data_IF_997172564623
#
_entry.id   IF_997172564623
#
_cell.length_a   1.000
_cell.length_b   1.000
_cell.length_c   1.000
_cell.angle_alpha   90.00
_cell.angle_beta   90.00
_cell.angle_gamma   90.00
#
_symmetry.space_group_name_H-M   'P 1'
#
loop_
_entity.id
_entity.type
_entity.pdbx_description
1 polymer ?
#
# COMPACT_ATOMS: atom_id res chain seq x y z
N UNK A 1 -25.91 1.84 -37.57
CA UNK A 1 -25.78 1.97 -36.30
C UNK A 1 -25.45 0.89 -35.95
N UNK A 2 -24.50 -0.07 -34.74
CA UNK A 2 -25.30 -0.80 -34.29
C UNK A 2 -25.73 -0.96 -32.86
N UNK A 3 -27.00 -0.99 -32.51
CA UNK A 3 -27.72 -1.15 -31.56
C UNK A 3 -26.36 -1.31 -29.88
N UNK A 4 -27.26 -0.42 -28.86
CA UNK A 4 -26.30 -0.74 -27.70
C UNK A 4 -26.82 -2.51 -27.35
N UNK A 5 -27.68 -3.15 -27.71
CA UNK A 5 -28.06 -4.53 -27.71
C UNK A 5 -27.14 -5.14 -28.09
N UNK A 6 -26.63 -4.65 -29.33
CA UNK A 6 -25.82 -5.69 -30.13
C UNK A 6 -24.53 -5.71 -29.13
N UNK A 7 -24.14 -4.09 -29.27
CA UNK A 7 -22.62 -4.21 -28.15
C UNK A 7 -22.79 -5.04 -27.05
N UNK A 8 -23.42 -4.69 -26.11
CA UNK A 8 -23.66 -5.48 -24.94
C UNK A 8 -23.33 -7.24 -25.33
N UNK A 9 -24.55 -7.67 -25.70
CA UNK A 9 -23.82 -8.81 -26.38
C UNK A 9 -22.58 -9.67 -26.60
N UNK A 10 -22.01 -8.04 -27.53
CA UNK A 10 -20.74 -8.84 -28.27
C UNK A 10 -19.74 -8.82 -27.24
N UNK A 11 -19.92 -7.83 -26.16
CA UNK A 11 -18.93 -7.84 -25.09
C UNK A 11 -19.08 -8.29 -23.88
N UNK A 12 -20.40 -9.36 -24.02
CA UNK A 12 -20.21 -10.08 -22.61
C UNK A 12 -20.78 -9.01 -21.58
N UNK A 13 -21.52 -7.69 -21.64
CA UNK A 13 -22.20 -6.59 -20.97
C UNK A 13 -22.89 -7.11 -20.46
N UNK A 14 -23.74 -6.94 -19.78
CA UNK A 14 -24.99 -7.35 -18.68
C UNK A 14 -25.33 -6.15 -18.21
N UNK A 15 -26.80 -5.87 -17.85
CA UNK A 15 -27.22 -5.04 -17.49
C UNK A 15 -28.00 -3.56 -18.57
N UNK A 16 -29.53 -3.26 -17.77
CA UNK A 16 -30.77 -2.53 -18.59
C UNK A 16 -30.64 -1.46 -18.03
N UNK A 17 -29.60 -1.10 -16.99
CA UNK A 17 -29.81 0.66 -16.41
C UNK A 17 -29.15 1.69 -17.25
N UNK A 18 -30.49 2.30 -17.06
CA UNK A 18 -29.75 4.11 -17.81
C UNK A 18 -28.49 4.72 -18.08
N UNK A 19 -28.07 4.53 -16.80
CA UNK A 19 -26.64 4.81 -16.22
C UNK A 19 -25.69 4.00 -17.22
N UNK A 20 -25.75 2.60 -17.22
CA UNK A 20 -25.07 1.88 -18.41
C UNK A 20 -25.05 2.13 -19.54
N UNK A 21 -26.34 2.16 -20.03
CA UNK A 21 -27.08 2.41 -21.38
C UNK A 21 -25.83 3.61 -22.46
N UNK A 22 -26.03 4.82 -21.31
CA UNK A 22 -25.50 6.08 -21.34
C UNK A 22 -23.79 6.33 -21.35
N UNK A 23 -23.33 5.40 -20.32
CA UNK A 23 -22.09 5.10 -21.04
C UNK A 23 -21.43 4.68 -21.94
N UNK A 24 -22.38 3.99 -22.55
CA UNK A 24 -22.06 2.57 -23.75
C UNK A 24 -21.87 3.69 -24.92
N UNK A 25 -23.48 4.39 -25.06
CA UNK A 25 -23.35 5.49 -25.66
C UNK A 25 -22.55 6.07 -26.25
N UNK A 26 -21.79 6.87 -24.76
CA UNK A 26 -21.04 7.76 -25.34
C UNK A 26 -19.58 7.22 -25.44
N UNK A 27 -19.21 5.74 -25.35
CA UNK A 27 -18.00 5.10 -25.73
C UNK A 27 -18.14 4.74 -27.49
N UNK A 28 -19.14 4.29 -27.96
CA UNK A 28 -19.86 4.10 -29.39
C UNK A 28 -19.85 5.71 -30.00
N UNK A 29 -20.24 7.10 -29.47
CA UNK A 29 -19.80 7.83 -30.20
C UNK A 29 -18.44 8.60 -29.88
N UNK A 30 -17.35 8.63 -29.28
CA UNK A 30 -15.91 9.07 -29.40
C UNK A 30 -14.95 7.56 -30.11
N UNK A 31 -15.44 6.07 -30.30
CA UNK A 31 -14.75 5.79 -30.52
C UNK A 31 -13.96 6.07 -31.88
N UNK A 32 -15.07 6.43 -33.37
CA UNK A 32 -14.62 7.13 -34.06
C UNK A 32 -13.09 8.16 -34.14
N UNK A 33 -13.35 8.66 -33.13
CA UNK A 33 -12.12 9.80 -32.73
C UNK A 33 -10.80 9.52 -32.17
N UNK A 34 -9.61 10.26 -32.21
CA UNK A 34 -8.76 9.92 -31.40
C UNK A 34 -8.54 10.89 -30.03
N UNK A 35 -9.53 11.17 -29.29
CA UNK A 35 -9.75 12.04 -28.49
C UNK A 35 -9.61 10.80 -27.17
N UNK A 36 -9.02 11.18 -25.95
CA UNK A 36 -8.34 10.86 -24.66
C UNK A 36 -9.72 10.63 -24.20
N UNK A 37 -10.27 9.58 -23.41
CA UNK A 37 -11.41 8.94 -22.52
C UNK A 37 -10.79 8.71 -21.54
N UNK A 38 -11.33 9.28 -20.08
CA UNK A 38 -11.52 8.99 -18.93
C UNK A 38 -12.57 8.24 -18.62
N UNK A 39 -12.67 7.05 -17.89
CA UNK A 39 -13.50 6.32 -17.46
C UNK A 39 -13.67 6.34 -16.11
N UNK A 40 -14.25 6.51 -15.25
CA UNK A 40 -14.48 6.99 -13.80
C UNK A 40 -15.60 6.09 -13.35
N UNK A 41 -15.52 5.17 -12.36
CA UNK A 41 -16.21 4.24 -11.40
C UNK A 41 -15.58 3.95 -10.23
N UNK A 42 -16.30 3.25 -9.29
CA UNK A 42 -15.70 2.39 -8.15
C UNK A 42 -14.78 0.82 -8.89
N UNK A 43 -14.34 0.49 -7.51
CA UNK A 43 -13.83 -0.84 -8.22
C UNK A 43 -14.54 -1.64 -8.11
N UNK A 44 -14.04 -2.85 -9.37
CA UNK A 44 -15.48 -3.74 -9.61
C UNK A 44 -16.28 -3.50 -10.34
N UNK A 45 -16.49 -2.43 -11.14
CA UNK A 45 -17.73 -1.77 -11.98
C UNK A 45 -17.99 -2.36 -13.24
N UNK A 46 -16.89 -3.32 -13.70
CA UNK A 46 -16.86 -3.28 -15.12
C UNK A 46 -15.77 -2.26 -15.94
N UNK A 47 -15.17 -1.08 -15.12
CA UNK A 47 -14.24 -0.46 -16.00
C UNK A 47 -13.55 -1.15 -17.67
N UNK A 48 -13.41 -2.27 -17.71
CA UNK A 48 -12.52 -2.84 -18.28
C UNK A 48 -13.17 -2.77 -19.91
N UNK A 49 -14.54 -2.85 -19.34
CA UNK A 49 -15.31 -3.28 -20.94
C UNK A 49 -15.43 -1.93 -21.91
N UNK A 50 -15.47 -0.88 -21.18
CA UNK A 50 -15.54 0.15 -22.26
C UNK A 50 -14.16 0.53 -22.86
N UNK A 51 -12.79 0.22 -22.36
CA UNK A 51 -12.25 0.72 -23.59
C UNK A 51 -11.93 -0.37 -25.19
N UNK A 52 -12.34 -1.47 -24.51
CA UNK A 52 -12.20 -2.71 -25.08
C UNK A 52 -13.38 -2.29 -26.42
N UNK A 53 -14.76 -1.72 -25.80
CA UNK A 53 -15.62 -0.86 -26.85
C UNK A 53 -15.16 -0.05 -28.15
N UNK A 54 -14.36 1.06 -27.27
CA UNK A 54 -13.69 1.86 -27.95
C UNK A 54 -12.76 1.55 -28.91
N UNK A 55 -11.75 0.45 -28.39
CA UNK A 55 -10.92 0.12 -29.27
C UNK A 55 -11.66 -0.37 -30.77
N UNK A 56 -12.50 -1.39 -30.20
CA UNK A 56 -13.11 -2.17 -31.70
C UNK A 56 -13.69 -1.54 -32.29
N UNK A 57 -14.39 -0.69 -32.00
CA UNK A 57 -15.18 0.04 -32.80
C UNK A 57 -14.31 1.65 -33.30
N UNK A 58 -13.63 1.97 -33.58
CA UNK A 58 -12.53 2.62 -33.48
C UNK A 58 -11.73 2.21 -35.14
N UNK A 59 -11.15 2.87 -35.81
CA UNK A 59 -10.39 3.14 -36.85
C UNK A 59 -9.20 2.81 -36.37
N UNK A 60 -8.81 2.18 -35.45
CA UNK A 60 -7.19 1.26 -34.70
C UNK A 60 -7.43 0.27 -34.58
N UNK A 61 -8.63 -0.32 -34.71
CA UNK A 61 -9.21 -1.78 -34.15
C UNK A 61 -8.53 -2.78 -35.02
N UNK A 62 -7.67 -3.06 -35.89
CA UNK A 62 -6.54 -3.42 -36.39
C UNK A 62 -5.18 -2.93 -35.49
N UNK A 63 -4.99 -2.28 -35.27
CA UNK A 63 -4.09 -1.94 -33.92
C UNK A 63 -3.80 -2.95 -33.44
N UNK A 64 -2.83 -2.59 -32.39
CA UNK A 64 -1.72 -3.80 -30.82
C UNK A 64 -3.14 -2.48 -29.94
N UNK A 65 -3.74 -4.09 -29.06
CA UNK A 65 -4.40 -2.93 -27.86
C UNK A 65 -3.70 -3.62 -26.87
N UNK A 66 -3.30 -2.73 -26.11
CA UNK A 66 -2.20 -2.83 -24.74
C UNK A 66 -3.26 -2.29 -23.37
N UNK A 67 -3.70 -2.95 -22.49
CA UNK A 67 -4.29 -3.06 -21.17
C UNK A 67 -2.81 -3.14 -20.17
N UNK A 68 -2.80 -2.07 -19.35
CA UNK A 68 -1.71 -1.85 -18.25
C UNK A 68 -2.60 -1.55 -16.87
N UNK A 69 -2.40 -2.21 -16.01
CA UNK A 69 -3.08 -2.03 -14.72
C UNK A 69 -2.05 -1.07 -13.72
N UNK A 70 -1.72 0.17 -14.04
CA UNK A 70 -0.73 1.31 -13.26
C UNK A 70 -0.64 0.71 -11.60
N UNK A 71 -1.44 0.44 -11.12
CA UNK A 71 -1.85 -0.05 -9.64
C UNK A 71 -0.82 -1.47 -9.17
N UNK A 72 -0.59 -2.40 -10.25
CA UNK A 72 -0.58 -3.53 -10.33
C UNK A 72 1.10 -3.64 -10.31
N UNK A 73 1.67 -2.40 -10.64
CA UNK A 73 3.09 -2.70 -11.16
C UNK A 73 4.05 -1.88 -10.40
N UNK A 74 5.34 -2.08 -9.66
CA UNK A 74 5.69 -1.43 -8.71
C UNK A 74 6.11 -0.22 -9.16
N UNK A 75 6.08 0.82 -8.50
CA UNK A 75 6.61 2.82 -8.62
C UNK A 75 7.76 2.14 -9.43
N UNK A 76 8.79 1.57 -8.41
CA UNK A 76 9.90 1.84 -9.29
C UNK A 76 10.57 1.52 -10.64
N UNK A 77 9.30 0.44 -11.23
CA UNK A 77 9.38 -0.07 -12.35
C UNK A 77 8.82 0.42 -13.50
N UNK A 78 7.60 1.02 -12.92
CA UNK A 78 6.55 1.25 -13.77
C UNK A 78 7.33 2.29 -14.98
N UNK A 79 7.98 3.14 -14.94
CA UNK A 79 8.63 4.42 -15.91
C UNK A 79 9.36 2.76 -16.74
N UNK A 80 9.75 2.28 -16.69
CA UNK A 80 10.56 1.20 -17.23
C UNK A 80 9.93 0.45 -18.24
N UNK A 81 8.56 -0.42 -17.63
CA UNK A 81 7.59 -1.07 -18.81
C UNK A 81 6.98 -0.08 -19.34
N UNK A 82 6.44 1.32 -18.54
CA UNK A 82 5.54 2.44 -19.98
C UNK A 82 6.25 2.51 -20.93
N UNK A 83 7.74 3.73 -20.88
CA UNK A 83 8.48 3.71 -21.66
C UNK A 83 9.79 3.46 -22.27
N UNK A 84 10.06 1.91 -21.61
CA UNK A 84 11.26 1.30 -22.12
C UNK A 84 12.35 1.52 -21.22
N UNK A 85 13.41 0.91 -21.53
CA UNK A 85 15.00 1.19 -20.59
C UNK A 85 16.19 0.74 -22.12
N UNK A 86 16.94 1.78 -22.02
CA UNK A 86 18.38 1.30 -22.85
C UNK A 86 19.22 0.37 -21.42
N UNK A 87 19.92 -0.14 -22.24
CA UNK A 87 20.99 -1.56 -20.82
C UNK A 87 21.90 -0.19 -20.55
N UNK A 88 21.98 -0.30 -18.98
CA UNK A 88 22.77 0.13 -17.67
C UNK A 88 21.94 1.06 -16.99
N UNK A 89 20.82 1.52 -17.83
CA UNK A 89 19.82 2.88 -17.03
C UNK A 89 19.36 2.70 -15.39
N UNK A 90 19.59 1.46 -15.31
CA UNK A 90 19.47 1.32 -13.66
C UNK A 90 19.98 -0.14 -13.49
N UNK A 91 20.42 -0.87 -12.08
CA UNK A 91 21.07 -1.68 -11.36
C UNK A 91 20.14 -2.99 -12.02
N UNK A 92 20.81 -4.02 -12.31
CA UNK A 92 20.23 -5.30 -13.30
C UNK A 92 19.48 -4.81 -14.53
N UNK A 93 19.69 -3.75 -14.94
CA UNK A 93 19.25 -3.35 -16.97
C UNK A 93 20.17 -3.68 -17.78
N UNK A 94 20.10 -5.31 -17.59
CA UNK A 94 21.37 -6.04 -18.27
C UNK A 94 21.23 -5.98 -19.79
N UNK A 95 19.94 -5.81 -20.69
CA UNK A 95 19.74 -5.67 -21.80
C UNK A 95 18.79 -4.57 -22.27
N UNK A 96 18.15 -4.12 -23.06
CA UNK A 96 17.39 -2.86 -23.76
C UNK A 96 16.11 -3.69 -24.10
N UNK A 97 14.67 -2.76 -23.85
CA UNK A 97 13.67 -3.20 -23.86
C UNK A 97 12.46 -2.36 -24.24
N UNK A 98 11.93 -2.67 -25.00
CA UNK A 98 10.63 -1.90 -25.61
C UNK A 98 9.83 -1.25 -24.26
N UNK A 99 9.06 -0.24 -24.37
CA UNK A 99 8.10 0.33 -23.30
C UNK A 99 6.66 -0.18 -23.92
N UNK A 100 6.02 -0.18 -23.06
CA UNK A 100 4.40 -0.16 -23.62
C UNK A 100 3.68 1.18 -24.81
N UNK A 101 4.08 2.11 -24.49
CA UNK A 101 4.26 2.98 -25.43
C UNK A 101 4.53 2.77 -27.11
N UNK A 102 5.88 2.05 -27.26
CA UNK A 102 6.73 1.98 -28.50
C UNK A 102 5.74 0.68 -29.00
N UNK A 103 5.71 -0.47 -28.36
CA UNK A 103 4.75 -1.81 -28.70
C UNK A 103 3.15 -1.17 -29.45
N UNK A 104 2.42 -0.39 -28.39
CA UNK A 104 1.19 -0.03 -28.82
C UNK A 104 1.35 0.91 -30.24
N UNK A 105 2.46 1.32 -30.54
CA UNK A 105 2.45 2.39 -31.77
C UNK A 105 1.25 1.88 -33.05
N UNK A 106 0.44 2.85 -33.25
CA UNK A 106 -0.45 3.41 -34.21
C UNK A 106 -1.63 2.26 -33.63
N UNK A 107 -1.75 1.87 -32.17
CA UNK A 107 -3.01 1.08 -32.11
C UNK A 107 -3.80 1.80 -30.51
N UNK A 108 -3.96 1.52 -29.22
CA UNK A 108 -4.36 1.82 -28.23
C UNK A 108 -4.06 1.25 -27.01
N UNK A 109 -3.70 2.57 -26.22
CA UNK A 109 -3.45 1.85 -24.71
C UNK A 109 -4.23 2.26 -23.97
N UNK A 110 -4.85 1.11 -22.81
CA UNK A 110 -5.75 1.06 -22.33
C UNK A 110 -4.79 1.13 -20.46
N UNK A 111 -4.79 2.31 -19.63
CA UNK A 111 -4.26 2.39 -18.56
C UNK A 111 -5.65 2.90 -17.74
N UNK A 112 -5.14 1.38 -16.77
CA UNK A 112 -6.23 1.47 -15.63
C UNK A 112 -5.44 1.84 -14.12
N UNK A 113 -6.46 2.25 -13.23
CA UNK A 113 -5.85 2.72 -11.74
C UNK A 113 -4.73 4.18 -12.37
N UNK A 114 -4.79 4.61 -13.20
CA UNK A 114 -4.33 6.23 -13.79
C UNK A 114 -4.14 7.06 -12.53
N UNK A 115 -5.01 7.36 -11.76
CA UNK A 115 -4.77 7.77 -10.27
C UNK A 115 -3.35 7.13 -9.43
N UNK A 116 -2.90 5.99 -9.47
CA UNK A 116 -2.21 5.37 -8.76
C UNK A 116 -0.60 5.75 -9.44
N UNK A 117 -0.70 6.37 -10.76
CA UNK A 117 0.65 6.98 -11.12
C UNK A 117 1.48 8.02 -9.94
N UNK A 118 2.73 7.62 -9.83
CA UNK A 118 3.95 8.46 -9.56
C UNK A 118 3.83 9.81 -10.48
N UNK A 119 3.90 11.26 -9.34
CA UNK A 119 3.87 11.59 -9.90
C UNK A 119 4.86 12.35 -11.00
N UNK A 120 6.19 11.45 -10.96
CA UNK A 120 7.42 11.86 -12.09
C UNK A 120 6.66 11.22 -13.70
N UNK A 121 5.90 9.67 -13.88
CA UNK A 121 5.42 9.11 -14.31
C UNK A 121 4.32 10.07 -15.11
N UNK A 122 3.79 10.55 -14.12
CA UNK A 122 2.50 11.69 -14.62
C UNK A 122 3.09 12.81 -15.55
N UNK A 123 4.75 13.60 -15.06
CA UNK A 123 4.57 14.22 -16.13
C UNK A 123 5.46 13.46 -17.52
N UNK A 124 5.54 12.61 -17.70
CA UNK A 124 6.27 12.20 -18.61
C UNK A 124 5.14 11.30 -19.48
N UNK A 125 3.76 10.73 -18.84
CA UNK A 125 2.75 10.32 -19.45
C UNK A 125 2.41 12.11 -19.98
N UNK A 126 2.09 13.12 -19.36
CA UNK A 126 1.63 14.37 -20.57
C UNK A 126 2.32 14.87 -21.50
N UNK A 127 3.79 14.42 -21.49
CA UNK A 127 4.40 14.73 -22.79
C UNK A 127 4.14 13.83 -24.06
N UNK A 128 3.60 12.27 -23.68
CA UNK A 128 2.97 11.38 -24.59
C UNK A 128 1.36 12.00 -25.50
N UNK A 129 0.97 12.37 -24.47
CA UNK A 129 -0.33 12.85 -24.75
C UNK A 129 -0.46 14.11 -25.44
N UNK A 130 0.36 15.09 -25.28
CA UNK A 130 0.72 16.04 -25.72
C UNK A 130 1.47 16.43 -26.94
N UNK A 131 2.08 15.81 -27.04
CA UNK A 131 3.34 15.51 -28.23
C UNK A 131 3.78 14.71 -28.91
N UNK A 132 2.93 13.16 -28.41
CA UNK A 132 3.19 12.01 -29.26
C UNK A 132 5.20 11.43 -28.46
N UNK A 133 5.43 12.06 -27.72
CA UNK A 133 7.01 12.29 -27.60
C UNK A 133 7.35 11.39 -26.05
N UNK A 134 8.28 10.13 -26.27
CA UNK A 134 8.92 9.92 -24.72
C UNK A 134 10.32 9.72 -25.13
N UNK A 135 11.21 9.30 -24.15
CA UNK A 135 12.13 9.33 -23.86
C UNK A 135 12.57 7.45 -23.26
N UNK A 136 13.26 7.04 -23.67
CA UNK A 136 13.32 5.85 -22.50
C UNK A 136 14.33 5.90 -21.37
N UNK A 137 14.20 5.05 -20.44
CA UNK A 137 14.87 5.51 -19.21
C UNK A 137 16.63 5.40 -19.53
N UNK A 138 17.45 5.88 -18.99
CA UNK A 138 18.69 6.16 -19.38
C UNK A 138 18.96 6.81 -20.93
N UNK A 139 18.27 6.83 -21.49
CA UNK A 139 18.53 7.52 -23.13
C UNK A 139 18.17 9.14 -23.09
N UNK A 140 18.62 9.51 -23.97
CA UNK A 140 18.55 11.14 -24.59
C UNK A 140 18.24 11.35 -25.68
N UNK A 141 17.31 10.30 -26.20
CA UNK A 141 17.14 10.12 -27.62
C UNK A 141 15.55 10.62 -27.76
N UNK A 142 14.75 11.05 -27.82
CA UNK A 142 13.42 11.57 -28.04
C UNK A 142 12.78 10.13 -29.19
N UNK A 143 11.88 9.82 -29.23
CA UNK A 143 10.98 8.31 -29.77
C UNK A 143 9.48 9.31 -29.53
N UNK A 144 9.05 9.00 -30.86
CA UNK A 144 7.74 9.33 -31.88
C UNK A 144 6.80 8.41 -31.42
N UNK A 145 5.53 7.91 -31.12
CA UNK A 145 4.49 7.00 -30.95
C UNK A 145 2.91 7.57 -30.94
N UNK A 146 2.00 7.12 -32.16
CA UNK A 146 0.87 7.27 -32.34
C UNK A 146 0.09 6.41 -31.77
N UNK A 147 0.06 6.75 -29.90
CA UNK A 147 -0.87 5.70 -29.50
C UNK A 147 -2.53 6.65 -29.08
N UNK A 148 -4.12 5.88 -28.97
CA UNK A 148 -5.17 6.37 -28.39
C UNK A 148 -4.54 5.84 -27.61
N UNK A 149 -5.06 6.88 -26.03
CA UNK A 149 -4.91 6.45 -24.86
C UNK A 149 -6.77 6.56 -24.14
N UNK A 150 -6.74 5.34 -23.62
CA UNK A 150 -8.05 5.63 -23.12
C UNK A 150 -8.11 4.89 -21.44
N UNK A 151 -8.00 5.67 -20.51
CA UNK A 151 -7.57 5.85 -18.93
C UNK A 151 -8.98 5.19 -18.15
N UNK A 152 -8.91 4.36 -16.87
CA UNK A 152 -9.94 4.41 -15.92
C UNK A 152 -9.43 4.50 -14.64
N UNK A 153 -10.13 5.17 -13.58
CA UNK A 153 -9.73 5.32 -12.52
C UNK A 153 -10.94 5.12 -11.14
N UNK A 154 -10.54 5.15 -10.45
CA UNK A 154 -11.87 4.54 -8.97
C UNK A 154 -11.49 5.76 -7.89
N UNK A 155 -10.16 6.39 -7.99
CA UNK A 155 -9.90 7.57 -7.51
C UNK A 155 -10.66 8.70 -7.71
N UNK A 156 -11.26 9.62 -6.94
CA UNK A 156 -11.93 10.77 -7.16
C UNK A 156 -10.37 11.94 -7.21
N UNK A 157 -10.42 12.14 -8.80
CA UNK A 157 -9.60 12.53 -9.06
C UNK A 157 -9.45 14.39 -8.22
N UNK A 158 -10.88 15.04 -8.13
CA UNK A 158 -10.44 16.21 -7.45
C UNK A 158 -9.68 16.17 -6.04
N UNK A 159 -9.94 15.13 -5.34
CA UNK A 159 -9.84 15.08 -4.73
C UNK A 159 -8.45 14.91 -4.20
N UNK A 160 -7.87 13.93 -5.09
CA UNK A 160 -6.43 14.08 -5.43
C UNK A 160 -5.56 14.22 -5.97
N UNK A 161 -5.87 15.35 -6.42
CA UNK A 161 -5.19 16.94 -7.59
C UNK A 161 -5.31 17.66 -5.84
N UNK A 162 -6.42 17.86 -5.15
CA UNK A 162 -6.15 18.78 -3.82
C UNK A 162 -5.26 18.32 -2.93
N UNK A 163 -5.01 17.03 -2.62
CA UNK A 163 -3.60 16.31 -2.29
C UNK A 163 -2.32 15.93 -2.64
N UNK A 164 -2.35 16.77 -4.01
CA UNK A 164 -1.31 16.89 -4.62
C UNK A 164 -0.42 15.80 -5.14
N UNK A 165 -1.45 14.79 -5.01
CA UNK A 165 -1.17 13.04 -5.71
C UNK A 165 -1.13 12.79 -7.15
N UNK A 166 -1.97 13.48 -7.77
CA UNK A 166 -2.15 14.12 -9.43
C UNK A 166 -2.10 15.54 -9.79
N UNK A 167 -1.53 15.54 -10.89
CA UNK A 167 -1.57 16.74 -11.68
C UNK A 167 -2.96 17.41 -12.26
N UNK A 168 -2.99 18.72 -12.37
CA UNK A 168 -4.20 19.54 -12.55
C UNK A 168 -4.45 19.14 -13.99
N UNK A 169 -2.69 19.45 -14.79
CA UNK A 169 -2.65 19.74 -15.98
C UNK A 169 -2.46 18.09 -16.67
N UNK A 170 -2.45 17.03 -16.00
CA UNK A 170 -2.78 15.88 -16.83
C UNK A 170 -4.14 15.21 -17.00
N UNK A 171 -4.83 15.71 -15.82
CA UNK A 171 -6.44 15.44 -15.52
C UNK A 171 -6.79 16.26 -16.65
N UNK A 172 -6.49 17.34 -16.84
CA UNK A 172 -7.37 18.32 -18.18
C UNK A 172 -7.19 17.63 -19.13
N UNK A 173 -6.08 17.16 -19.48
CA UNK A 173 -5.53 16.31 -21.00
C UNK A 173 -6.18 14.65 -21.07
N UNK A 174 -6.33 14.24 -19.83
CA UNK A 174 -6.98 12.96 -19.79
C UNK A 174 -8.27 12.65 -20.07
N UNK A 175 -9.00 13.70 -19.30
CA UNK A 175 -10.38 14.13 -19.24
C UNK A 175 -11.34 14.55 -20.07
N UNK A 176 -10.94 14.70 -20.94
CA UNK A 176 -11.65 15.53 -22.59
C UNK A 176 -12.64 14.71 -23.11
N UNK A 177 -13.37 13.45 -22.98
CA UNK A 177 -14.43 13.07 -22.48
C UNK A 177 -14.21 11.98 -20.68
N UNK A 178 -15.16 12.24 -19.88
CA UNK A 178 -16.17 11.43 -19.32
C UNK A 178 -16.84 10.43 -19.32
N UNK A 179 -16.59 8.97 -18.86
CA UNK A 179 -17.22 8.54 -19.01
C UNK A 179 -17.79 7.60 -17.77
N UNK A 180 -18.51 8.04 -17.01
CA UNK A 180 -18.85 7.15 -15.83
C UNK A 180 -19.63 6.51 -15.47
N UNK A 181 -19.19 5.39 -15.24
CA UNK A 181 -19.67 4.02 -14.55
C UNK A 181 -20.67 4.09 -13.36
N UNK A 182 -21.63 3.62 -13.36
CA UNK A 182 -22.62 3.66 -12.01
C UNK A 182 -22.12 2.60 -11.18
N UNK A 183 -22.14 2.39 -9.98
CA UNK A 183 -21.70 1.74 -9.26
C UNK A 183 -23.00 0.56 -8.77
N UNK A 184 -22.70 -0.88 -8.55
CA UNK A 184 -23.84 -1.68 -8.73
C UNK A 184 -25.29 -1.30 -8.06
N UNK A 185 -24.89 -0.80 -6.68
CA UNK A 185 -26.10 -0.25 -5.99
C UNK A 185 -26.87 0.71 -6.37
N UNK A 186 -26.34 1.56 -7.56
CA UNK A 186 -27.50 2.40 -8.04
C UNK A 186 -27.96 1.48 -9.48
N UNK A 187 -27.53 0.48 -9.57
CA UNK A 187 -28.31 -0.40 -10.67
C UNK A 187 -29.05 -1.71 -10.49
N UNK A 188 -29.62 -1.50 -9.04
CA UNK A 188 -30.10 -2.72 -8.23
C UNK A 188 -30.68 -4.17 -9.41
N UNK A 189 -31.61 -3.57 -10.30
CA UNK A 189 -32.24 -4.13 -11.59
C UNK A 189 -31.39 -5.25 -12.37
N UNK A 190 -30.26 -4.58 -12.23
CA UNK A 190 -29.17 -5.51 -12.58
C UNK A 190 -28.39 -6.88 -12.24
N UNK A 191 -28.57 -6.35 -10.62
CA UNK A 191 -27.84 -7.04 -9.85
C UNK A 191 -28.43 -8.90 -10.01
N UNK A 192 -29.96 -9.51 -9.88
CA UNK A 192 -30.51 -10.37 -10.17
C UNK A 192 -29.85 -10.48 -11.31
N UNK A 193 -29.61 -10.08 -12.29
CA UNK A 193 -29.70 -10.46 -13.92
C UNK A 193 -28.11 -11.38 -13.65
N UNK A 194 -27.24 -10.05 -13.40
CA UNK A 194 -25.98 -10.76 -13.07
C UNK A 194 -25.74 -11.82 -12.37
N UNK A 195 -26.45 -11.71 -11.38
CA UNK A 195 -25.99 -13.05 -10.36
C UNK A 195 -26.70 -14.39 -10.87
N UNK A 196 -27.61 -14.59 -11.95
CA UNK A 196 -28.45 -15.67 -12.30
C UNK A 196 -27.26 -15.85 -13.60
N UNK A 197 -26.72 -14.89 -14.51
CA UNK A 197 -25.74 -15.31 -15.82
C UNK A 197 -24.27 -15.98 -14.98
N UNK A 198 -23.74 -15.65 -13.50
CA UNK A 198 -22.89 -16.26 -13.13
C UNK A 198 -22.68 -17.26 -12.57
N UNK A 199 -24.00 -17.66 -11.75
CA UNK A 199 -24.32 -19.15 -11.48
C UNK A 199 -24.52 -19.68 -12.44
N UNK A 200 -25.05 -19.52 -14.38
CA UNK A 200 -25.15 -20.42 -14.63
C UNK A 200 -23.85 -20.39 -15.70
N UNK A 201 -22.83 -19.65 -15.75
CA UNK A 201 -21.85 -19.57 -16.35
C UNK A 201 -20.50 -20.35 -15.58
N UNK A 202 -20.38 -20.35 -14.31
CA UNK A 202 -20.06 -21.54 -13.12
C UNK A 202 -20.87 -22.82 -13.28
N UNK A 203 -21.92 -23.10 -13.31
CA UNK A 203 -22.78 -24.02 -13.78
C UNK A 203 -22.03 -24.93 -14.65
N UNK A 204 -22.15 -24.28 -15.94
CA UNK A 204 -21.10 -24.94 -16.91
C UNK A 204 -19.69 -25.54 -16.75
N UNK A 205 -19.17 -24.64 -16.28
CA UNK A 205 -17.73 -24.23 -16.36
C UNK A 205 -17.41 -25.60 -15.17
N UNK A 206 -18.17 -25.57 -14.11
CA UNK A 206 -17.37 -27.00 -13.31
C UNK A 206 -18.42 -28.18 -13.71
N UNK A 207 -19.61 -28.16 -14.65
CA UNK A 207 -20.53 -29.26 -15.06
C UNK A 207 -21.05 -29.63 -13.35
N UNK A 208 -22.20 -28.45 -13.01
CA UNK A 208 -22.82 -28.77 -11.62
C UNK A 208 -24.29 -28.08 -12.39
N UNK A 209 -25.11 -28.65 -11.57
CA UNK A 209 -26.64 -27.83 -11.97
C UNK A 209 -26.44 -26.11 -11.80
N UNK A 210 -27.42 -25.21 -12.09
CA UNK A 210 -27.65 -24.21 -12.04
C UNK A 210 -28.52 -23.69 -10.65
N UNK A 211 -27.70 -22.75 -9.92
CA UNK A 211 -28.28 -22.51 -8.60
C UNK A 211 -29.32 -21.69 -8.95
N UNK A 212 -30.26 -21.34 -8.09
CA UNK A 212 -31.72 -20.56 -8.14
C UNK A 212 -31.77 -19.97 -6.58
N UNK A 213 -32.00 -18.75 -6.60
CA UNK A 213 -32.33 -18.17 -5.26
C UNK A 213 -33.98 -18.14 -5.08
N UNK A 214 -34.44 -17.79 -4.34
CA UNK A 214 -35.66 -17.90 -3.51
C UNK A 214 -36.03 -16.07 -4.04
N UNK A 215 -37.10 -15.55 -3.31
CA UNK A 215 -37.60 -14.81 -3.78
C UNK A 215 -37.01 -13.89 -2.64
N UNK A 216 -37.32 -14.22 -1.31
CA UNK A 216 -36.19 -13.30 0.19
C UNK A 216 -34.68 -13.63 -0.15
N UNK A 217 -34.03 -14.35 -0.82
CA UNK A 217 -32.78 -14.10 -1.15
C UNK A 217 -32.60 -13.21 -2.14
N UNK A 218 -33.38 -13.09 -3.03
CA UNK A 218 -33.29 -11.94 -4.47
C UNK A 218 -33.41 -10.74 -3.55
N UNK A 219 -34.24 -10.80 -2.47
CA UNK A 219 -34.84 -8.85 -1.93
C UNK A 219 -33.49 -8.85 -1.49
N UNK A 220 -32.76 -9.47 -0.55
CA UNK A 220 -31.95 -9.69 0.11
C UNK A 220 -30.42 -8.51 -0.63
N UNK A 221 -30.37 -9.73 -1.67
CA UNK A 221 -28.73 -9.04 -2.90
C UNK A 221 -29.63 -7.46 -3.24
N UNK A 222 -30.68 -7.36 -3.56
CA UNK A 222 -31.24 -6.22 -3.80
C UNK A 222 -31.14 -4.91 -2.91
N UNK A 223 -31.19 -5.52 -1.62
CA UNK A 223 -30.69 -4.15 -0.68
C UNK A 223 -29.03 -4.15 -0.28
N UNK A 224 -28.28 -5.11 -0.32
CA UNK A 224 -26.69 -5.05 -0.13
C UNK A 224 -26.31 -4.36 -1.04
N UNK A 225 -25.62 -3.87 0.11
CA UNK A 225 -24.76 -2.28 -0.75
C UNK A 225 -23.49 -2.39 -1.78
N UNK A 226 -22.99 -4.03 -1.93
CA UNK A 226 -21.96 -4.40 -3.09
C UNK A 226 -20.75 -3.59 -3.01
N UNK A 227 -19.82 -2.90 -1.86
CA UNK A 227 -18.94 -2.36 -2.31
C UNK A 227 -18.16 -2.89 -2.98
N UNK A 228 -17.85 -4.02 -3.22
CA UNK A 228 -16.66 -4.30 -4.61
C UNK A 228 -17.72 -5.07 -5.52
N UNK A 229 -19.00 -4.35 -5.93
CA UNK A 229 -19.75 -4.21 -6.76
C UNK A 229 -19.66 -5.75 -7.94
N UNK A 230 -19.16 -5.72 -9.15
CA UNK A 230 -19.90 -6.81 -9.70
C UNK A 230 -18.51 -8.12 -9.29
N UNK A 231 -17.59 -7.92 -8.80
CA UNK A 231 -16.33 -8.55 -8.60
C UNK A 231 -16.68 -9.36 -7.10
N UNK A 232 -17.25 -8.51 -6.47
CA UNK A 232 -17.90 -9.65 -5.14
C UNK A 232 -19.02 -9.95 -5.74
N UNK A 233 -20.02 -9.51 -6.15
CA UNK A 233 -21.29 -10.03 -7.04
C UNK A 233 -20.89 -11.40 -7.40
N UNK A 234 -19.82 -11.14 -8.59
CA UNK A 234 -19.50 -12.90 -8.82
C UNK A 234 -18.15 -13.50 -8.41
N UNK A 235 -17.77 -13.39 -6.91
CA UNK A 235 -16.97 -13.97 -5.42
C UNK A 235 -18.72 -15.01 -5.01
N UNK A 236 -19.44 -14.07 -4.65
CA UNK A 236 -20.21 -14.74 -3.73
C UNK A 236 -21.12 -15.86 -4.49
N UNK A 237 -21.00 -15.89 -5.79
CA UNK A 237 -22.10 -16.35 -6.94
C UNK A 237 -21.16 -17.88 -6.82
N UNK A 238 -19.81 -17.39 -7.15
CA UNK A 238 -18.85 -18.69 -7.70
C UNK A 238 -18.67 -19.71 -6.38
N UNK A 239 -18.90 -18.78 -4.66
CA UNK A 239 -18.76 -19.49 -3.72
C UNK A 239 -20.11 -20.28 -3.72
N UNK A 240 -21.42 -19.95 -3.78
CA UNK A 240 -22.43 -20.53 -3.45
C UNK A 240 -22.39 -21.53 -4.81
N UNK A 241 -22.34 -21.72 -5.81
CA UNK A 241 -22.23 -22.91 -6.50
C UNK A 241 -21.14 -23.76 -6.35
N UNK A 242 -20.36 -23.72 -5.80
CA UNK A 242 -19.49 -24.11 -5.58
C UNK A 242 -19.30 -25.65 -4.12
N UNK A 243 -20.02 -24.47 -2.93
CA UNK A 243 -20.21 -25.04 -1.61
C UNK A 243 -21.60 -25.38 -0.98
N UNK A 244 -22.53 -25.11 -1.98
CA UNK A 244 -23.54 -25.85 -1.58
C UNK A 244 -24.17 -26.37 -2.30
N UNK A 245 -24.89 -27.70 -1.47
CA UNK A 245 -25.54 -28.94 -2.42
C UNK A 245 -26.74 -28.42 -2.52
N UNK A 246 -27.40 -27.80 -1.67
CA UNK A 246 -28.37 -26.97 -2.37
C UNK A 246 -28.92 -25.91 -3.11
N UNK A 247 -29.56 -26.59 -4.57
CA UNK A 247 -29.63 -25.71 -5.49
C UNK A 247 -30.68 -24.45 -5.75
N UNK A 248 -31.27 -24.15 -4.62
CA UNK A 248 -32.73 -23.44 -3.58
C UNK A 248 -31.79 -22.98 -2.79
N UNK A 249 -31.16 -21.37 -2.98
CA UNK A 249 -30.68 -20.52 -1.99
C UNK A 249 -31.91 -19.67 -1.40
N UNK A 250 -32.02 -20.07 0.36
CA UNK A 250 -32.14 -19.03 0.72
C UNK A 250 -31.34 -17.88 1.42
N UNK A 251 -32.42 -16.60 2.15
CA UNK A 251 -31.73 -15.90 2.20
C UNK A 251 -31.22 -15.81 3.41
N UNK A 252 -31.17 -17.26 4.26
CA UNK A 252 -30.19 -17.49 5.38
C UNK A 252 -28.85 -18.03 5.14
N UNK A 253 -28.85 -18.58 3.83
CA UNK A 253 -27.66 -19.34 3.76
C UNK A 253 -26.97 -18.31 2.85
N UNK A 254 -27.87 -17.53 2.10
CA UNK A 254 -27.09 -16.62 1.43
C UNK A 254 -26.40 -15.16 2.60
N UNK A 255 -26.60 -15.05 3.88
CA UNK A 255 -26.67 -14.15 4.41
C UNK A 255 -25.11 -14.74 5.10
N UNK A 256 -24.53 -15.91 5.10
CA UNK A 256 -23.57 -16.75 5.61
C UNK A 256 -22.37 -16.15 4.43
N UNK A 257 -22.43 -16.08 3.29
CA UNK A 257 -21.31 -15.69 2.34
C UNK A 257 -21.57 -14.18 2.30
N UNK A 258 -22.48 -13.92 2.52
CA UNK A 258 -22.24 -11.76 2.65
C UNK A 258 -21.76 -11.55 3.74
N UNK A 259 -20.60 -11.00 3.72
CA UNK A 259 -19.36 -10.57 4.44
C UNK A 259 -20.41 -9.57 5.14
N UNK A 260 -20.93 -9.81 6.77
CA UNK A 260 -21.39 -9.38 7.77
C UNK A 260 -21.19 -7.54 7.52
N UNK A 261 -22.21 -6.94 7.33
CA UNK A 261 -22.30 -5.43 7.25
C UNK A 261 -21.63 -4.34 8.72
N UNK A 262 -20.81 -5.76 9.54
CA UNK A 262 -20.63 -4.87 10.31
C UNK A 262 -19.99 -3.54 10.37
N UNK A 263 -21.37 -2.01 10.77
CA UNK A 263 -20.64 -1.49 11.13
C UNK A 263 -20.68 -1.06 12.01
N UNK A 264 -19.46 -1.65 12.64
CA UNK A 264 -18.68 -1.21 13.98
C UNK A 264 -17.78 -0.05 13.22
N UNK A 265 -17.73 0.98 12.31
CA UNK A 265 -17.31 2.08 12.00
C UNK A 265 -17.34 2.56 13.17
N UNK A 266 -16.57 3.36 14.44
CA UNK A 266 -16.49 4.23 15.43
C UNK A 266 -17.24 4.98 14.66
N UNK A 267 -18.49 6.06 14.70
CA UNK A 267 -18.89 7.36 14.10
C UNK A 267 -17.56 8.04 14.71
N UNK A 268 -16.94 8.77 12.93
CA UNK A 268 -16.05 9.77 12.53
C UNK A 268 -16.55 11.23 13.45
N UNK A 269 -16.62 11.59 14.54
CA UNK A 269 -16.71 12.73 15.06
C UNK A 269 -15.97 13.64 14.38
N UNK A 270 -16.35 14.69 13.89
CA UNK A 270 -15.67 15.73 12.75
C UNK A 270 -15.25 16.64 14.30
N UNK A 271 -14.27 16.49 14.86
CA UNK A 271 -13.63 17.41 15.92
C UNK A 271 -12.55 18.04 14.55
N UNK A 272 -13.28 19.52 14.34
CA UNK A 272 -12.39 20.21 14.21
C UNK A 272 -10.81 20.28 15.28
N UNK A 273 -9.73 20.48 14.75
CA UNK A 273 -8.86 20.13 15.36
C UNK A 273 -8.53 21.22 16.16
N UNK A 274 -8.42 20.80 17.13
CA UNK A 274 -8.04 21.99 18.22
C UNK A 274 -6.16 21.13 18.75
N UNK A 275 -5.02 21.70 19.38
CA UNK A 275 -3.57 21.19 19.07
C UNK A 275 -3.68 20.44 20.42
N UNK A 276 -4.85 20.14 20.49
CA UNK A 276 -4.53 18.96 21.79
C UNK A 276 -4.35 17.22 21.67
N UNK A 277 -4.45 17.15 20.40
CA UNK A 277 -4.35 15.32 19.72
C UNK A 277 -2.82 15.07 19.98
N UNK A 278 -2.03 15.94 19.46
CA UNK A 278 -0.74 15.61 19.52
C UNK A 278 0.24 15.94 21.22
N UNK A 279 -0.82 16.26 21.93
CA UNK A 279 -0.15 16.11 23.77
C UNK A 279 -0.24 14.88 24.33
N UNK A 280 -1.70 14.35 23.61
CA UNK A 280 -2.37 13.29 23.84
C UNK A 280 -1.20 11.92 23.63
N UNK A 281 -1.10 11.80 22.13
CA UNK A 281 -0.07 10.59 21.74
C UNK A 281 1.29 11.03 22.28
N UNK A 282 2.07 11.96 22.61
CA UNK A 282 3.14 12.09 23.29
C UNK A 282 3.17 11.70 24.68
N UNK A 283 2.15 12.20 25.50
CA UNK A 283 1.66 11.97 26.88
C UNK A 283 1.65 10.21 27.12
N UNK A 284 1.03 9.69 25.93
CA UNK A 284 0.91 7.96 26.05
C UNK A 284 2.34 7.43 25.60
N UNK A 285 3.59 8.30 24.54
CA UNK A 285 4.72 7.70 24.33
C UNK A 285 5.72 7.90 25.44
N UNK A 286 5.13 9.35 26.77
CA UNK A 286 6.09 9.01 27.55
C UNK A 286 5.55 8.73 28.75
N UNK A 287 4.40 8.15 29.39
CA UNK A 287 4.01 6.84 29.55
C UNK A 287 4.29 5.59 29.69
N UNK A 288 3.99 5.06 28.22
CA UNK A 288 4.86 3.98 28.08
C UNK A 288 6.65 3.59 27.99
N UNK A 289 7.03 5.24 27.91
CA UNK A 289 8.88 4.84 27.95
C UNK A 289 9.13 4.89 29.77
N UNK A 290 8.20 5.71 30.39
CA UNK A 290 8.63 5.55 32.21
C UNK A 290 8.29 4.27 32.58
N UNK A 291 7.37 3.68 32.08
CA UNK A 291 6.82 2.27 32.43
C UNK A 291 7.75 1.12 32.13
N UNK A 292 8.44 1.34 30.98
CA UNK A 292 9.73 0.49 30.63
C UNK A 292 10.98 0.85 31.13
N UNK A 293 11.09 1.93 31.50
CA UNK A 293 12.25 2.37 32.91
C UNK A 293 11.92 2.01 33.95
N UNK A 294 11.16 1.69 34.44
CA UNK A 294 10.63 1.56 35.52
C UNK A 294 11.04 -0.06 36.17
N UNK A 295 10.57 -1.18 34.64
CA UNK A 295 10.70 -2.31 34.41
C UNK A 295 12.06 -2.63 34.66
N UNK A 296 13.08 -2.05 33.50
CA UNK A 296 14.36 -2.20 33.51
C UNK A 296 15.23 -2.01 35.08
N UNK A 297 14.75 -1.33 35.86
CA UNK A 297 15.17 -1.00 36.78
C UNK A 297 14.58 -2.18 37.81
N UNK A 298 13.50 -2.72 37.70
CA UNK A 298 13.19 -4.02 38.86
C UNK A 298 13.72 -4.86 38.11
N UNK A 299 13.92 -5.02 36.55
CA UNK A 299 14.80 -6.52 36.27
C UNK A 299 15.99 -6.46 36.70
N UNK A 300 16.83 -4.95 36.88
CA UNK A 300 18.26 -4.49 37.41
C UNK A 300 18.65 -5.14 39.03
N UNK A 301 17.09 -4.84 39.65
CA UNK A 301 17.20 -4.99 40.72
C UNK A 301 16.98 -6.43 41.30
N UNK A 302 16.31 -7.43 40.14
CA UNK A 302 16.43 -8.96 40.58
C UNK A 302 17.47 -10.11 40.18
N UNK A 303 18.17 -9.10 39.23
CA UNK A 303 19.52 -9.73 38.50
C UNK A 303 20.60 -9.56 39.78
N UNK A 304 20.23 -8.39 39.82
CA UNK A 304 21.38 -7.69 41.02
C UNK A 304 21.55 -8.84 42.59
N UNK A 305 20.19 -9.21 42.76
CA UNK A 305 20.14 -9.61 44.30
C UNK A 305 20.62 -11.20 43.52
N UNK A 306 19.66 -12.15 42.68
CA UNK A 306 20.10 -13.68 41.85
C UNK A 306 21.24 -13.33 42.16
N UNK A 307 22.95 -11.76 41.37
CA UNK A 307 23.89 -12.11 41.31
C UNK A 307 24.48 -12.41 43.08
N UNK A 308 24.05 -11.88 43.72
CA UNK A 308 24.08 -11.31 45.23
C UNK A 308 24.33 -12.95 46.12
N UNK A 309 23.39 -13.07 45.74
CA UNK A 309 22.96 -14.75 46.88
C UNK A 309 22.49 -16.08 46.75
N UNK A 310 22.85 -16.00 45.00
CA UNK A 310 23.54 -17.72 44.64
C UNK A 310 22.62 -18.85 44.28
N UNK A 311 21.37 -18.39 44.81
CA UNK A 311 20.32 -19.69 45.24
C UNK A 311 18.83 -18.61 44.34
N UNK A 312 19.03 -19.55 43.61
CA UNK A 312 17.44 -18.93 42.84
C UNK A 312 16.25 -19.36 43.75
N UNK A 313 15.96 -20.37 44.40
CA UNK A 313 14.84 -20.32 44.86
C UNK A 313 14.40 -19.41 46.21
N UNK A 314 15.08 -19.04 46.58
CA UNK A 314 15.11 -17.53 47.91
C UNK A 314 14.84 -16.37 46.86
N UNK A 315 15.10 -16.42 45.81
CA UNK A 315 14.93 -14.84 45.31
C UNK A 315 13.16 -14.99 44.28
N UNK A 316 13.00 -15.90 44.18
CA UNK A 316 11.67 -16.33 43.59
C UNK A 316 10.35 -16.61 44.53
N UNK A 317 10.71 -16.43 45.78
CA UNK A 317 10.05 -16.56 46.95
C UNK A 317 9.46 -15.19 47.39
N UNK A 318 10.40 -14.11 47.43
CA UNK A 318 11.40 -12.94 47.46
C UNK A 318 10.47 -11.87 46.65
N UNK A 319 10.04 -12.36 45.71
CA UNK A 319 10.00 -11.22 44.48
C UNK A 319 9.05 -11.91 43.95
N UNK A 320 7.99 -12.80 44.42
CA UNK A 320 6.72 -12.92 43.78
C UNK A 320 5.55 -12.08 43.11
N UNK A 321 6.09 -10.97 43.65
CA UNK A 321 5.26 -9.68 43.50
C UNK A 321 5.79 -8.74 41.91
N UNK A 322 6.90 -8.93 41.98
CA UNK A 322 7.20 -8.45 40.35
C UNK A 322 7.58 -9.02 39.37
N UNK A 323 7.81 -10.76 39.47
CA UNK A 323 7.61 -11.64 38.65
C UNK A 323 5.83 -11.53 38.22
N UNK A 324 4.82 -11.60 38.99
CA UNK A 324 3.92 -11.13 38.52
C UNK A 324 3.22 -10.08 37.67
N UNK A 325 3.91 -9.18 38.11
CA UNK A 325 3.61 -8.01 37.54
C UNK A 325 4.06 -7.69 36.32
N UNK A 326 5.19 -8.47 35.97
CA UNK A 326 6.25 -8.29 34.35
C UNK A 326 5.43 -9.37 33.09
N UNK A 327 5.36 -10.58 33.86
CA UNK A 327 4.98 -11.35 33.05
C UNK A 327 3.09 -11.90 32.56
N UNK A 328 2.14 -11.06 34.22
CA UNK A 328 0.96 -11.05 33.48
C UNK A 328 0.07 -12.15 33.80
N UNK A 329 -0.57 -12.18 34.18
CA UNK A 329 -1.76 -13.11 34.75
C UNK A 329 -2.17 -14.05 33.43
N UNK A 330 -1.37 -15.40 33.32
CA UNK A 330 -1.81 -16.51 32.81
C UNK A 330 -0.96 -17.28 33.35
N UNK A 331 -1.63 -17.75 34.44
CA UNK A 331 -2.03 -19.25 35.26
C UNK A 331 -3.42 -19.72 34.79
N UNK A 332 -2.95 -20.24 33.63
CA UNK A 332 -4.76 -21.65 33.65
C UNK A 332 -3.38 -22.69 33.33
N UNK A 333 -4.18 -23.62 34.69
CA UNK A 333 -3.61 -25.21 35.34
C UNK A 333 -3.56 -25.84 34.00
N UNK A 334 -2.38 -26.24 33.18
CA UNK A 334 -1.69 -27.43 32.72
C UNK A 334 -0.96 -27.82 33.18
N UNK A 335 -0.87 -28.76 34.14
CA UNK A 335 -0.25 -30.38 34.13
C UNK A 335 0.21 -30.96 32.94
N UNK A 336 1.77 -30.77 32.56
CA UNK A 336 2.73 -30.90 32.14
C UNK A 336 3.85 -31.45 32.44
N UNK A 337 3.91 -33.31 32.53
CA UNK A 337 4.60 -34.28 32.85
C UNK A 337 6.02 -33.74 32.67
N UNK A 338 6.98 -34.00 33.29
CA UNK A 338 8.55 -34.30 33.46
C UNK A 338 8.63 -35.23 32.44
N UNK A 339 9.20 -34.75 30.97
CA UNK A 339 9.38 -36.10 30.54
C UNK A 339 11.06 -34.97 30.29
N UNK A 340 12.34 -35.65 31.14
CA UNK A 340 14.07 -34.82 31.05
C UNK A 340 14.15 -36.13 29.08
N UNK A 341 14.41 -35.20 28.73
CA UNK A 341 15.32 -35.18 27.50
C UNK A 341 16.84 -34.36 27.59
N UNK A 342 17.73 -35.36 27.67
CA UNK A 342 19.00 -35.16 27.86
C UNK A 342 19.53 -34.67 26.33
N UNK A 343 19.69 -33.08 25.98
CA UNK A 343 20.01 -33.05 25.09
C UNK A 343 21.64 -32.27 25.20
N UNK A 344 22.79 -32.50 24.40
CA UNK A 344 24.10 -32.04 24.61
C UNK A 344 24.32 -30.76 24.90
N UNK A 345 25.20 -30.51 25.75
CA UNK A 345 25.45 -29.04 25.73
C UNK A 345 27.13 -29.10 24.95
N UNK A 346 27.03 -28.91 23.77
CA UNK A 346 28.81 -28.47 23.23
C UNK A 346 29.34 -27.43 24.07
N UNK A 347 30.07 -27.69 24.87
CA UNK A 347 30.85 -27.03 24.62
C UNK A 347 32.01 -26.19 23.87
N UNK A 348 32.05 -25.13 24.26
CA UNK A 348 32.94 -23.67 23.22
C UNK A 348 34.17 -23.94 24.49
N UNK A 349 35.23 -24.33 23.91
CA UNK A 349 36.62 -24.31 24.54
C UNK A 349 37.22 -22.43 25.08
N UNK A 350 37.49 -22.26 26.08
CA UNK A 350 37.88 -21.09 26.52
C UNK A 350 39.30 -21.01 26.68
N UNK A 351 39.98 -20.24 25.67
CA UNK A 351 41.24 -19.71 25.61
C UNK A 351 41.47 -18.24 26.67
N UNK A 352 41.56 -18.63 27.66
CA UNK A 352 42.64 -17.68 28.70
C UNK A 352 43.13 -16.83 27.94
N UNK A 353 43.51 -15.77 27.76
CA UNK A 353 44.63 -14.88 27.82
C UNK A 353 44.69 -13.71 28.96
N UNK A 354 45.00 -13.54 29.91
CA UNK A 354 44.90 -12.51 31.02
C UNK A 354 45.67 -11.34 30.49
N UNK A 355 45.03 -10.13 30.66
CA UNK A 355 45.50 -9.01 30.86
C UNK A 355 44.20 -7.61 31.77
N UNK A 356 44.46 -7.74 32.70
CA UNK A 356 44.27 -7.46 33.58
C UNK A 356 43.74 -5.44 33.59
N UNK A 357 42.84 -4.86 33.90
CA UNK A 357 42.50 -4.03 35.13
C UNK A 357 41.19 -3.31 35.46
N UNK A 358 41.60 -3.15 36.54
CA UNK A 358 40.44 -2.30 37.71
C UNK A 358 39.46 -1.92 36.96
N UNK A 359 38.35 -1.73 37.57
CA UNK A 359 37.15 -1.39 37.08
C UNK A 359 36.81 -0.12 38.36
N UNK A 360 37.10 1.04 38.52
CA UNK A 360 36.60 1.96 39.49
C UNK A 360 35.40 2.93 39.07
N UNK A 361 34.04 2.75 40.19
CA UNK A 361 32.99 3.21 39.95
C UNK A 361 32.75 4.49 40.10
N UNK A 362 32.20 5.11 39.35
CA UNK A 362 32.31 6.89 39.83
C UNK A 362 30.45 7.05 39.22
N UNK A 363 29.67 6.89 40.41
CA UNK A 363 28.14 7.56 40.23
C UNK A 363 27.84 7.81 41.29
N UNK A 364 28.00 9.37 41.08
CA UNK A 364 27.38 10.02 41.97
C UNK A 364 28.43 11.57 41.82
N UNK A 365 26.74 12.64 40.75
CA UNK A 365 27.16 13.85 41.30
C UNK A 365 25.69 14.36 40.08
N UNK A 366 24.26 14.74 40.55
CA UNK A 366 23.61 15.36 40.24
C UNK A 366 23.60 16.73 39.60
N UNK A 367 24.00 17.64 38.31
CA UNK A 367 23.25 18.86 38.16
C UNK A 367 21.87 19.23 37.66
N UNK A 368 21.26 20.27 37.79
CA UNK A 368 20.46 20.67 37.70
C UNK A 368 19.71 21.22 36.09
N UNK A 369 19.01 20.90 35.50
CA UNK A 369 18.10 20.91 34.26
C UNK A 369 18.27 22.46 33.95
N UNK A 370 18.88 23.33 33.83
CA UNK A 370 18.27 24.45 33.71
C UNK A 370 17.71 24.34 31.87
N UNK A 371 16.82 24.58 31.48
CA UNK A 371 15.66 24.19 30.35
C UNK A 371 16.23 25.59 29.46
N UNK A 372 17.18 24.78 27.99
CA UNK A 372 17.47 25.30 26.53
C UNK A 372 17.08 24.61 25.37
N UNK A 373 15.84 25.22 25.04
CA UNK A 373 15.63 25.16 23.61
C UNK A 373 16.09 24.25 22.35
N UNK A 374 15.12 23.88 21.23
CA UNK A 374 15.41 22.95 20.31
C UNK A 374 15.89 23.26 19.22
N UNK A 375 17.25 22.82 19.01
CA UNK A 375 17.99 23.16 17.83
C UNK A 375 17.71 21.98 17.32
N UNK A 376 18.38 22.45 15.84
CA UNK A 376 18.31 21.49 14.51
C UNK A 376 19.73 20.29 14.83
N UNK A 377 19.61 19.16 14.51
CA UNK A 377 20.30 18.21 14.43
C UNK A 377 22.03 18.67 14.07
N UNK A 378 21.90 19.76 13.02
CA UNK A 378 23.16 20.48 12.20
C UNK A 378 23.49 21.16 13.29
N UNK A 379 22.90 21.91 14.35
CA UNK A 379 23.57 22.96 15.09
C UNK A 379 24.09 22.06 15.96
N UNK A 380 23.44 20.88 16.77
CA UNK A 380 24.61 20.03 17.95
C UNK A 380 25.46 19.55 17.16
N UNK A 381 25.93 18.77 15.99
CA UNK A 381 27.02 18.35 15.09
C UNK A 381 27.91 19.93 14.97
N UNK A 382 27.29 21.11 14.68
CA UNK A 382 28.47 22.39 14.82
C UNK A 382 29.06 22.30 16.11
N UNK A 383 28.48 22.46 17.23
CA UNK A 383 29.10 23.02 18.39
C UNK A 383 29.59 21.70 19.15
N UNK A 384 29.79 20.09 18.67
CA UNK A 384 30.33 18.89 19.07
C UNK A 384 31.51 19.18 17.83
N UNK A 385 31.68 19.86 16.97
CA UNK A 385 32.63 19.41 16.31
C UNK A 385 33.85 20.96 16.50
N UNK A 386 33.11 21.69 16.76
CA UNK A 386 33.80 22.69 17.89
C UNK A 386 34.57 23.01 19.15
N UNK A 387 33.71 22.11 20.34
CA UNK A 387 34.22 22.12 21.21
C UNK A 387 35.36 20.51 21.17
N UNK A 388 35.23 19.35 20.53
CA UNK A 388 36.06 18.59 19.63
C UNK A 388 37.78 19.44 19.37
N UNK A 389 37.39 20.39 18.71
CA UNK A 389 38.72 21.04 17.95
C UNK A 389 38.98 21.76 19.16
N UNK A 390 38.06 22.29 20.35
CA UNK A 390 38.61 23.06 21.25
C UNK A 390 39.56 22.37 21.91
N UNK A 391 39.04 21.29 22.43
CA UNK A 391 39.66 20.45 23.53
C UNK A 391 41.03 19.53 22.96
N UNK A 392 41.27 19.09 21.36
CA UNK A 392 42.38 19.27 21.55
C UNK A 392 43.42 20.08 20.43
N UNK A 393 42.70 21.54 20.67
CA UNK A 393 43.89 22.71 20.36
C UNK A 393 44.11 22.84 19.03
N UNK A 394 42.87 22.56 18.37
CA UNK A 394 43.09 22.86 17.06
C UNK A 394 44.20 21.25 15.97
N UNK A 395 43.98 20.06 16.90
CA UNK A 395 44.85 18.57 16.11
C UNK A 395 43.73 18.30 15.73
N UNK A 396 43.02 18.64 14.21
CA UNK A 396 42.32 17.75 13.60
C UNK A 396 42.32 16.23 13.45
N UNK A 397 43.59 15.80 13.58
CA UNK A 397 43.82 14.07 13.56
C UNK A 397 42.98 13.76 14.95
N UNK A 398 43.16 14.01 16.03
CA UNK A 398 42.44 13.95 17.50
C UNK A 398 41.26 14.13 17.53
N UNK A 399 40.94 15.18 16.80
CA UNK A 399 39.49 15.93 16.98
C UNK A 399 38.31 14.62 16.09
N UNK A 400 38.95 14.17 15.10
CA UNK A 400 38.68 13.59 13.79
C UNK A 400 38.23 12.15 14.34
N UNK A 401 39.20 11.36 15.31
CA UNK A 401 39.00 10.16 16.06
C UNK A 401 37.68 10.11 17.47
N UNK A 402 38.17 11.34 17.97
CA UNK A 402 36.87 11.65 19.24
C UNK A 402 35.59 11.56 18.58
N UNK A 403 35.57 12.31 17.61
CA UNK A 403 34.10 12.06 17.08
C UNK A 403 33.81 11.18 16.17
N UNK A 404 34.70 9.84 16.15
CA UNK A 404 34.58 8.89 15.12
C UNK A 404 33.92 9.19 13.60
N UNK A 405 34.42 10.24 13.25
CA UNK A 405 35.02 10.74 11.33
C UNK A 405 36.27 10.34 11.11
N UNK A 406 36.48 9.96 9.79
CA UNK A 406 37.23 10.52 9.10
C UNK A 406 37.85 12.28 8.64
N UNK A 407 39.17 12.46 8.81
CA UNK A 407 39.67 13.50 8.83
C UNK A 407 39.16 14.20 7.59
N UNK A 408 39.28 13.80 6.54
CA UNK A 408 38.62 13.94 5.39
C UNK A 408 37.28 14.43 5.62
N UNK A 409 35.95 13.95 6.16
CA UNK A 409 35.02 14.27 6.92
C UNK A 409 34.94 15.58 7.37
N UNK A 410 36.40 15.51 8.73
CA UNK A 410 36.06 16.82 9.32
C UNK A 410 36.24 17.82 8.49
N UNK A 411 37.30 17.78 7.60
CA UNK A 411 37.86 19.06 6.88
C UNK A 411 36.58 19.47 6.31
N UNK A 412 35.99 18.67 5.46
CA UNK A 412 34.45 19.39 4.97
C UNK A 412 34.03 20.30 5.53
N UNK A 413 33.42 19.60 6.79
CA UNK A 413 32.73 19.88 7.84
C UNK A 413 32.95 21.29 8.07
N UNK A 414 34.45 21.17 8.56
CA UNK A 414 34.87 22.53 8.80
C UNK A 414 34.74 23.87 7.87
N UNK A 415 35.02 23.12 6.71
CA UNK A 415 35.08 23.90 5.32
C UNK A 415 32.91 25.01 5.24
N UNK A 416 32.55 23.38 5.65
CA UNK A 416 31.08 24.09 5.39
C UNK A 416 30.39 24.94 6.35
N UNK A 417 31.10 24.86 7.58
CA UNK A 417 30.43 25.40 8.56
C UNK A 417 31.01 26.77 8.97
N UNK A 418 32.31 27.13 7.86
CA UNK A 418 33.42 28.09 8.05
C UNK A 418 33.89 28.33 9.58
N UNK A 419 34.63 27.18 10.27
CA UNK A 419 35.19 27.34 11.73
C UNK A 419 36.77 27.19 11.50
#
# INVERSE_FOLDING_TARGET
MESVQSIKQRFGIIGNSAGLNRAIEKAIQVAPTDISVLVTGESGVGKESIPKIIHQLSHRKHGKYIAVNCGAIPEGTIDSELFGHEKGAFTGATQTRSGYFEVADGGTIFLDEVGELPLTTQVRLLRVLENGEFIKVGSSKVQKTNVRIVAATNVNMFEAIKKEKFREDLYYRLSTVDIHLPPLRDRQEDIHILFRKFASDFALKYKMPTVKLTDDAINMLLRYRWSGNIRQLRNVAEQISVLEQNRTISAKTLQNYLPSGASNLPAVVNNTKSESDFSSEREILYKVLFDMKADLNDLKKLTMELMKNGNAKDVQKNNEGLIQKIYGENESDAEFEEQVHDLEILSIPETSENTTSKIEDKYHFAEEIEEEETLSLQDKELELIKKSLERHNGKRKLAAEELGISERTLYRKIKQYDL
#
